data_IF_251569708978
#
_entry.id   IF_251569708978
#
_cell.length_a   1.000
_cell.length_b   1.000
_cell.length_c   1.000
_cell.angle_alpha   90.00
_cell.angle_beta   90.00
_cell.angle_gamma   90.00
#
_symmetry.space_group_name_H-M   'P 1'
#
loop_
_entity.id
_entity.type
_entity.pdbx_description
1 polymer ?
#
# COMPACT_ATOMS: atom_id res chain seq x y z
N UNK A 1 23.66 -1.28 -16.17
CA UNK A 1 23.04 -2.67 -15.90
C UNK A 1 22.54 -2.79 -17.13
N UNK A 2 22.00 -3.86 -17.73
CA UNK A 2 21.44 -4.90 -18.60
C UNK A 2 20.22 -5.37 -18.67
N UNK A 3 19.35 -4.82 -18.00
CA UNK A 3 18.04 -4.81 -17.58
C UNK A 3 17.25 -4.47 -18.69
N UNK A 4 16.36 -5.82 -19.13
CA UNK A 4 15.44 -6.16 -20.24
C UNK A 4 14.41 -5.63 -20.35
N UNK A 5 13.62 -4.31 -20.79
CA UNK A 5 12.11 -4.28 -20.69
C UNK A 5 11.13 -4.77 -21.30
N UNK A 6 10.38 -5.99 -20.57
CA UNK A 6 9.24 -6.89 -21.18
C UNK A 6 8.07 -6.70 -21.51
N UNK A 7 7.83 -5.57 -21.01
CA UNK A 7 6.45 -4.89 -20.70
C UNK A 7 5.81 -3.71 -20.12
N UNK A 8 4.59 -3.79 -19.81
CA UNK A 8 4.27 -2.75 -19.04
C UNK A 8 2.91 -3.73 -18.16
N UNK A 9 2.60 -3.48 -16.96
CA UNK A 9 1.73 -4.26 -15.99
C UNK A 9 0.43 -3.47 -16.02
N UNK A 10 -0.43 -4.03 -15.70
CA UNK A 10 -1.86 -4.11 -15.36
C UNK A 10 -1.91 -2.52 -14.13
N UNK A 11 -2.06 -1.51 -14.10
CA UNK A 11 -2.29 -0.90 -12.59
C UNK A 11 -3.60 -0.32 -12.56
N UNK A 12 -4.11 -0.10 -11.22
CA UNK A 12 -5.45 0.75 -10.90
C UNK A 12 -5.99 2.08 -12.12
N UNK A 13 -6.95 2.19 -12.28
CA UNK A 13 -7.08 3.44 -12.85
C UNK A 13 -6.90 4.31 -11.87
N UNK A 14 -5.47 5.59 -12.40
CA UNK A 14 -4.56 6.58 -11.65
C UNK A 14 -4.57 6.33 -10.51
N UNK A 15 -4.16 4.62 -10.36
CA UNK A 15 -3.57 4.26 -8.80
C UNK A 15 -4.51 4.65 -7.94
N UNK A 16 -5.93 5.04 -7.69
CA UNK A 16 -7.03 5.26 -6.95
C UNK A 16 -7.42 4.08 -6.11
N UNK A 17 -6.94 3.16 -6.39
CA UNK A 17 -7.11 1.57 -5.58
C UNK A 17 -9.11 1.20 -6.76
N UNK A 18 -8.92 -0.14 -6.64
CA UNK A 18 -10.19 -0.21 -7.59
C UNK A 18 -10.55 -1.92 -6.83
N UNK A 19 -11.72 -2.51 -6.61
CA UNK A 19 -12.09 -3.92 -6.41
C UNK A 19 -12.76 -4.49 -7.34
N UNK A 20 -12.10 -5.62 -8.20
CA UNK A 20 -12.89 -6.58 -8.88
C UNK A 20 -14.53 -6.86 -7.64
N UNK A 21 -15.77 -7.27 -8.90
CA UNK A 21 -15.60 -7.45 -10.05
C UNK A 21 -15.91 -5.64 -10.66
N UNK A 22 -16.44 -4.60 -9.97
CA UNK A 22 -17.20 -3.56 -10.47
C UNK A 22 -16.41 -2.26 -10.71
N UNK A 23 -15.19 -2.34 -10.46
CA UNK A 23 -14.29 -0.97 -10.60
C UNK A 23 -13.39 -0.66 -11.66
N UNK A 24 -12.91 -2.40 -11.80
CA UNK A 24 -12.20 -2.81 -12.95
C UNK A 24 -13.12 -2.81 -14.81
N UNK A 25 -13.39 -1.63 -15.11
CA UNK A 25 -14.51 -1.40 -16.09
C UNK A 25 -13.70 -1.33 -17.55
N UNK A 26 -12.37 -0.70 -17.88
CA UNK A 26 -12.14 -1.21 -19.24
C UNK A 26 -10.66 -2.03 -19.49
N UNK A 27 -10.53 -2.46 -18.14
CA UNK A 27 -10.14 -3.78 -18.24
C UNK A 27 -10.35 -5.32 -17.16
N UNK A 28 -10.41 -6.38 -17.77
CA UNK A 28 -10.30 -7.37 -16.24
C UNK A 28 -8.97 -7.21 -15.09
N UNK A 29 -9.19 -7.27 -14.06
CA UNK A 29 -8.52 -7.12 -12.91
C UNK A 29 -7.55 -8.67 -13.06
N UNK A 30 -5.94 -8.20 -12.71
CA UNK A 30 -5.49 -9.63 -12.76
C UNK A 30 -6.02 -10.49 -12.25
N UNK A 31 -5.49 -11.72 -12.31
CA UNK A 31 -5.46 -12.95 -11.34
C UNK A 31 -4.56 -12.87 -10.16
N UNK A 32 -4.57 -13.52 -9.51
CA UNK A 32 -3.66 -13.50 -7.84
C UNK A 32 -3.51 -15.19 -8.12
N UNK A 33 -1.97 -15.95 -8.74
CA UNK A 33 -1.76 -16.78 -8.74
C UNK A 33 -1.84 -17.93 -7.78
N UNK A 34 -1.64 -17.19 -6.39
CA UNK A 34 -2.12 -17.99 -5.30
C UNK A 34 -2.98 -18.24 -4.61
N UNK A 35 -3.22 -19.39 -3.72
CA UNK A 35 -4.03 -20.26 -3.26
C UNK A 35 -5.02 -21.31 -4.70
N UNK A 36 -6.10 -20.31 -4.19
CA UNK A 36 -7.58 -21.02 -5.31
C UNK A 36 -7.16 -19.72 -6.81
N UNK A 37 -6.38 -19.04 -6.54
CA UNK A 37 -6.20 -18.50 -7.98
C UNK A 37 -7.16 -17.18 -8.31
N UNK A 38 -8.37 -16.90 -7.21
CA UNK A 38 -9.61 -16.53 -7.14
C UNK A 38 -9.68 -15.16 -6.37
N UNK A 39 -8.24 -15.20 -5.43
CA UNK A 39 -7.95 -14.26 -4.48
C UNK A 39 -7.97 -12.64 -5.60
N UNK A 40 -8.53 -11.12 -4.69
CA UNK A 40 -8.14 -10.51 -5.16
C UNK A 40 -6.43 -9.89 -5.11
N UNK A 41 -6.27 -9.15 -6.17
CA UNK A 41 -4.60 -9.00 -6.19
C UNK A 41 -4.55 -7.55 -5.70
N UNK A 42 -5.40 -7.32 -5.05
CA UNK A 42 -4.91 -6.07 -4.35
C UNK A 42 -4.28 -4.63 -5.79
N UNK A 43 -4.15 -3.63 -5.19
CA UNK A 43 -3.52 -2.41 -5.93
C UNK A 43 -3.19 -1.85 -5.04
N UNK A 44 -2.43 -0.62 -5.82
CA UNK A 44 -2.44 -0.13 -7.78
C UNK A 44 -1.73 -0.59 -8.50
N UNK A 45 -0.54 -1.29 -7.96
CA UNK A 45 0.54 -2.62 -8.63
C UNK A 45 -0.03 -3.76 -8.93
N UNK A 46 -1.43 -3.61 -9.46
CA UNK A 46 -2.00 -5.27 -9.40
C UNK A 46 -1.30 -6.32 -10.12
N UNK A 47 -0.76 -5.95 -11.45
CA UNK A 47 -0.32 -6.41 -12.30
C UNK A 47 1.08 -6.54 -11.94
N UNK A 48 2.05 -5.67 -11.22
CA UNK A 48 2.92 -6.12 -11.08
C UNK A 48 3.40 -7.22 -9.95
N UNK A 49 2.19 -7.55 -8.81
CA UNK A 49 2.75 -8.58 -7.69
C UNK A 49 2.04 -9.57 -8.39
N UNK A 50 0.91 -9.97 -9.42
CA UNK A 50 0.37 -10.66 -10.15
C UNK A 50 1.22 -11.43 -11.03
N UNK A 51 1.80 -10.52 -11.40
CA UNK A 51 3.24 -10.80 -12.85
C UNK A 51 4.03 -11.44 -12.56
N UNK A 52 5.14 -10.97 -11.27
CA UNK A 52 5.98 -11.39 -10.41
C UNK A 52 5.51 -13.18 -9.91
N UNK A 53 4.26 -12.99 -9.49
CA UNK A 53 3.72 -14.51 -8.47
C UNK A 53 3.61 -15.48 -9.99
N UNK A 54 3.22 -15.12 -11.08
CA UNK A 54 2.99 -15.86 -11.76
C UNK A 54 4.41 -16.44 -12.72
N UNK A 55 5.26 -15.70 -13.64
CA UNK A 55 6.09 -15.97 -14.22
C UNK A 55 7.69 -15.91 -13.72
N UNK A 56 7.99 -17.39 -13.97
CA UNK A 56 9.87 -17.71 -13.49
C UNK A 56 10.33 -16.96 -14.31
N UNK A 57 10.45 -16.45 -15.28
CA UNK A 57 11.21 -15.32 -16.52
C UNK A 57 11.18 -14.11 -16.00
N UNK A 58 10.16 -13.43 -14.70
CA UNK A 58 10.15 -12.33 -14.56
C UNK A 58 10.97 -12.26 -13.26
N UNK A 59 12.42 -11.86 -13.54
CA UNK A 59 13.52 -11.49 -12.17
C UNK A 59 12.85 -9.70 -11.30
N UNK A 60 12.09 -9.19 -12.22
CA UNK A 60 11.69 -7.95 -11.39
C UNK A 60 10.24 -6.80 -11.85
N UNK A 61 10.06 -6.34 -10.86
CA UNK A 61 8.85 -5.75 -11.80
C UNK A 61 8.52 -4.27 -10.53
N UNK A 62 8.31 -3.28 -11.10
CA UNK A 62 8.28 -2.09 -10.66
C UNK A 62 6.87 -1.46 -10.26
N UNK A 63 6.44 -0.87 -9.25
CA UNK A 63 5.43 -0.16 -8.86
C UNK A 63 5.24 1.15 -8.49
N UNK A 64 4.39 1.69 -7.80
CA UNK A 64 4.18 3.09 -7.20
C UNK A 64 3.27 2.27 -5.40
N UNK A 65 3.68 2.92 -4.39
CA UNK A 65 3.62 2.48 -3.33
C UNK A 65 2.83 3.69 -2.28
N UNK A 66 1.58 3.37 -1.55
CA UNK A 66 0.60 4.31 -0.23
C UNK A 66 0.95 3.35 0.51
N UNK A 67 1.84 2.75 1.48
CA UNK A 67 1.69 1.83 2.04
C UNK A 67 1.81 0.47 2.50
N UNK A 68 2.94 0.09 3.31
CA UNK A 68 3.83 -1.79 3.66
C UNK A 68 3.58 -1.89 5.26
N UNK A 69 3.59 -2.98 5.96
CA UNK A 69 3.47 -3.38 6.86
C UNK A 69 3.98 -4.83 7.93
N UNK A 70 5.58 -4.97 8.88
CA UNK A 70 5.70 -6.06 9.59
C UNK A 70 6.69 -6.49 10.05
N UNK A 71 6.90 -7.49 11.38
CA UNK A 71 8.20 -7.57 12.35
C UNK A 71 8.20 -8.84 12.41
N UNK A 72 9.63 -9.68 12.26
CA UNK A 72 10.14 -10.08 14.05
C UNK A 72 11.69 -10.69 13.58
N UNK A 73 12.91 -10.33 14.01
CA UNK A 73 13.51 -11.17 14.27
C UNK A 73 15.07 -10.46 15.05
N UNK A 74 15.43 -9.43 15.13
CA UNK A 74 16.39 -8.42 14.85
C UNK A 74 17.29 -8.12 16.45
N UNK A 75 16.94 -9.33 17.38
CA UNK A 75 17.70 -9.14 18.40
C UNK A 75 17.27 -7.96 19.52
N UNK A 76 15.96 -7.41 18.87
CA UNK A 76 15.71 -6.03 19.47
C UNK A 76 15.16 -6.25 20.55
N UNK A 77 15.18 -5.47 21.67
CA UNK A 77 14.04 -5.43 22.75
C UNK A 77 13.05 -4.86 22.08
N UNK A 78 12.19 -5.66 21.73
CA UNK A 78 10.56 -5.58 21.52
C UNK A 78 9.82 -5.25 22.47
N UNK A 79 9.25 -3.52 22.68
CA UNK A 79 8.86 -2.51 22.88
C UNK A 79 7.77 -2.30 22.55
N UNK A 80 6.62 -2.66 23.37
CA UNK A 80 5.46 -1.85 22.89
C UNK A 80 5.22 -1.08 23.17
N UNK A 81 4.80 0.22 22.11
CA UNK A 81 4.44 0.82 22.45
C UNK A 81 3.09 1.94 22.54
N UNK A 82 2.52 2.41 23.41
CA UNK A 82 1.06 3.12 23.52
C UNK A 82 1.17 4.26 22.12
N UNK A 83 1.38 4.25 21.11
CA UNK A 83 1.45 5.04 19.57
C UNK A 83 0.25 6.07 19.92
N UNK A 84 -0.77 6.06 20.50
CA UNK A 84 -1.78 7.20 20.67
C UNK A 84 -1.25 8.27 22.38
N UNK A 85 -0.56 7.35 23.18
CA UNK A 85 -0.15 8.03 24.54
C UNK A 85 0.76 8.94 23.71
N UNK A 86 2.27 8.63 22.77
CA UNK A 86 3.15 8.73 22.84
C UNK A 86 3.01 10.08 22.12
N UNK A 87 1.70 10.01 21.13
CA UNK A 87 1.68 11.32 19.56
C UNK A 87 1.10 12.00 20.15
N UNK A 88 -0.03 12.03 21.41
CA UNK A 88 -0.89 12.77 22.56
C UNK A 88 0.38 13.73 22.49
N UNK A 89 1.34 13.21 24.07
CA UNK A 89 2.28 13.84 24.37
C UNK A 89 3.14 14.91 23.50
N UNK A 90 3.45 14.30 22.51
CA UNK A 90 4.18 14.88 21.16
C UNK A 90 3.25 15.69 20.58
N UNK A 91 2.56 16.20 20.29
CA UNK A 91 1.64 16.90 19.60
C UNK A 91 1.02 17.66 20.17
N UNK A 92 0.68 17.46 21.56
CA UNK A 92 -0.31 17.96 22.98
C UNK A 92 -1.37 18.49 22.14
N UNK A 93 -1.97 16.70 22.08
CA UNK A 93 -3.05 16.42 22.25
C UNK A 93 -3.98 15.58 22.84
N UNK A 94 -5.39 15.06 23.16
CA UNK A 94 -5.73 14.25 23.92
C UNK A 94 -6.72 13.17 22.54
N UNK A 95 -6.90 13.29 21.72
CA UNK A 95 -7.74 12.93 20.43
C UNK A 95 -7.70 11.50 20.38
N UNK A 96 -5.88 11.32 20.34
CA UNK A 96 -5.25 10.20 19.61
C UNK A 96 -5.01 10.52 18.21
N UNK A 97 -3.79 9.55 17.89
CA UNK A 97 -3.18 9.72 16.51
C UNK A 97 -4.24 9.62 15.39
N UNK A 98 -5.32 8.48 15.87
CA UNK A 98 -6.65 8.16 14.67
C UNK A 98 -7.41 9.41 14.48
N UNK A 99 -7.58 10.43 15.45
CA UNK A 99 -8.66 11.28 15.29
C UNK A 99 -8.07 12.52 14.88
N UNK A 100 -6.59 12.76 15.21
CA UNK A 100 -6.06 13.57 14.89
C UNK A 100 -5.73 13.69 13.35
N UNK A 101 -5.39 12.02 12.98
CA UNK A 101 -4.75 12.20 11.07
C UNK A 101 -6.07 12.57 10.61
N UNK A 102 -7.32 11.87 10.86
CA UNK A 102 -8.74 12.31 10.51
C UNK A 102 -8.88 12.18 9.08
N UNK A 103 -8.84 13.17 8.38
CA UNK A 103 -9.26 13.10 6.85
C UNK A 103 -7.72 13.48 5.85
N UNK A 104 -6.59 14.01 6.51
CA UNK A 104 -5.16 14.02 5.93
C UNK A 104 -4.92 13.74 4.68
N UNK A 105 -4.87 12.40 4.81
CA UNK A 105 -4.54 11.30 3.57
C UNK A 105 -5.73 11.86 2.30
N UNK A 106 -6.77 11.78 2.44
CA UNK A 106 -7.66 11.28 1.38
C UNK A 106 -8.04 13.34 1.32
N UNK A 107 -7.94 14.07 2.06
CA UNK A 107 -7.90 15.40 1.50
C UNK A 107 -6.76 15.73 0.63
N UNK A 108 -5.55 15.55 1.46
CA UNK A 108 -4.23 15.66 0.54
C UNK A 108 -3.95 15.08 -0.93
N UNK A 109 -4.86 13.54 -0.87
CA UNK A 109 -4.43 13.07 -2.52
C UNK A 109 -5.67 13.24 -3.44
N UNK A 110 -7.01 13.51 -2.97
CA UNK A 110 -8.36 13.89 -3.82
C UNK A 110 -8.17 15.48 -4.05
N UNK A 111 -7.56 16.70 -3.36
CA UNK A 111 -7.30 17.60 -3.72
C UNK A 111 -6.21 17.83 -4.89
N UNK A 112 -4.93 17.24 -4.78
CA UNK A 112 -3.75 17.36 -5.46
C UNK A 112 -4.19 16.32 -6.91
N UNK A 113 -4.57 14.93 -6.70
CA UNK A 113 -4.77 14.63 -8.03
C UNK A 113 -5.95 15.04 -8.96
N UNK A 114 -6.55 15.39 -8.42
CA UNK A 114 -8.09 16.53 -9.19
C UNK A 114 -7.13 17.52 -10.02
N UNK A 115 -6.12 18.26 -9.30
CA UNK A 115 -5.71 19.66 -9.66
C UNK A 115 -4.70 19.21 -10.60
N UNK A 116 -3.44 18.45 -10.06
CA UNK A 116 -2.17 17.98 -11.09
C UNK A 116 -2.59 17.20 -11.71
N UNK A 117 -3.59 16.46 -11.77
CA UNK A 117 -3.67 14.94 -13.33
C UNK A 117 -5.12 15.01 -13.70
N UNK A 118 -6.16 15.22 -13.19
CA UNK A 118 -7.78 14.85 -13.42
C UNK A 118 -8.19 16.25 -14.39
N UNK A 119 -7.66 17.29 -13.63
CA UNK A 119 -8.12 18.74 -14.77
C UNK A 119 -7.03 18.42 -15.43
N UNK A 120 -6.33 18.56 -15.76
CA UNK A 120 -4.79 18.96 -16.89
C UNK A 120 -5.07 17.86 -18.07
N UNK A 121 -5.77 16.02 -17.12
CA UNK A 121 -5.67 15.30 -18.06
C UNK A 121 -7.27 15.30 -19.07
N UNK A 122 -8.23 15.77 -18.35
CA UNK A 122 -9.61 16.12 -19.19
C UNK A 122 -9.78 17.15 -19.49
N UNK A 123 -8.74 17.95 -19.93
CA UNK A 123 -9.08 19.86 -20.66
C UNK A 123 -8.04 18.75 -22.00
N UNK A 124 -7.33 18.33 -21.68
CA UNK A 124 -6.35 17.73 -23.02
C UNK A 124 -6.84 16.25 -23.80
N UNK A 125 -8.01 15.33 -22.97
CA UNK A 125 -8.59 14.99 -23.61
C UNK A 125 -9.82 15.02 -23.94
N UNK A 126 -10.20 16.13 -23.50
CA UNK A 126 -11.62 16.88 -24.41
C UNK A 126 -11.32 17.64 -25.78
N UNK A 127 -9.77 18.28 -25.24
CA UNK A 127 -9.51 18.80 -26.78
C UNK A 127 -8.83 17.72 -28.05
N UNK A 128 -8.68 16.92 -27.21
CA UNK A 128 -8.07 15.41 -28.91
C UNK A 128 -9.44 14.94 -29.03
N UNK A 129 -10.44 14.38 -28.32
CA UNK A 129 -11.49 13.64 -28.77
C UNK A 129 -12.92 14.05 -28.56
N UNK A 130 -12.98 15.75 -28.79
CA UNK A 130 -14.64 15.85 -28.33
C UNK A 130 -14.87 15.52 -27.31
N UNK A 131 -15.13 14.55 -26.18
CA UNK A 131 -15.77 14.46 -25.52
C UNK A 131 -15.11 14.31 -24.18
N UNK A 132 -15.57 14.10 -22.71
CA UNK A 132 -15.34 13.48 -21.28
C UNK A 132 -14.73 12.39 -21.47
N UNK A 133 -13.26 11.85 -20.74
CA UNK A 133 -12.45 10.85 -20.40
C UNK A 133 -13.81 10.03 -19.59
N UNK A 134 -13.88 8.97 -19.40
CA UNK A 134 -14.76 7.87 -18.85
C UNK A 134 -13.09 7.95 -17.33
N UNK A 135 -14.36 7.81 -16.62
CA UNK A 135 -14.10 7.78 -15.06
C UNK A 135 -14.80 6.67 -14.43
N UNK A 136 -14.19 5.10 -14.10
CA UNK A 136 -14.48 4.40 -12.88
C UNK A 136 -15.25 5.12 -12.30
N UNK A 137 -16.39 3.96 -11.44
CA UNK A 137 -16.90 4.72 -10.65
C UNK A 137 -16.42 5.54 -8.87
N UNK A 138 -15.39 4.43 -8.66
CA UNK A 138 -14.25 4.98 -7.54
C UNK A 138 -13.61 5.88 -7.94
N UNK A 139 -12.78 6.39 -8.71
CA UNK A 139 -12.36 7.49 -9.46
C UNK A 139 -13.06 8.63 -9.43
N UNK A 140 -14.65 8.48 -10.32
CA UNK A 140 -15.30 9.62 -10.44
C UNK A 140 -15.43 9.77 -8.97
N UNK A 141 -15.64 9.49 -7.99
CA UNK A 141 -16.49 10.22 -6.60
C UNK A 141 -15.42 10.56 -5.90
N UNK A 142 -13.80 9.98 -5.94
CA UNK A 142 -12.64 10.72 -5.32
C UNK A 142 -12.25 12.06 -5.96
N UNK A 143 -12.61 12.19 -7.12
CA UNK A 143 -12.22 13.35 -8.11
C UNK A 143 -13.44 14.61 -7.75
N UNK A 144 -15.28 14.25 -7.63
CA UNK A 144 -16.04 15.19 -7.18
C UNK A 144 -15.60 15.52 -6.05
N UNK A 145 -15.76 14.76 -5.07
CA UNK A 145 -14.66 14.86 -3.50
C UNK A 145 -13.71 16.60 -4.27
N UNK A 146 -12.24 16.05 -4.66
CA UNK A 146 -11.25 16.56 -4.98
C UNK A 146 -11.61 18.32 -5.45
N UNK A 147 -12.62 18.19 -6.17
CA UNK A 147 -13.25 19.23 -7.19
C UNK A 147 -13.80 20.39 -6.02
N UNK A 148 -13.98 19.77 -4.68
CA UNK A 148 -14.96 20.85 -3.91
C UNK A 148 -14.12 21.39 -2.48
N UNK A 149 -13.08 20.23 -2.89
CA UNK A 149 -11.50 20.85 -1.34
C UNK A 149 -11.40 22.38 -1.66
N UNK A 150 -11.56 22.77 -0.37
CA UNK A 150 -11.00 24.30 -0.53
C UNK A 150 -9.50 23.93 0.12
N UNK A 151 -8.69 24.84 -0.41
CA UNK A 151 -7.41 25.57 -0.02
C UNK A 151 -6.80 25.00 1.45
N UNK A 152 -7.89 25.39 1.95
CA UNK A 152 -7.56 25.38 3.66
C UNK A 152 -7.53 24.22 4.30
N UNK A 153 -8.83 23.04 3.64
CA UNK A 153 -9.09 21.60 4.33
C UNK A 153 -7.24 21.21 3.80
N UNK A 154 -7.04 21.40 2.60
CA UNK A 154 -5.69 20.89 2.31
C UNK A 154 -4.37 21.41 2.90
N UNK A 155 -4.43 22.44 3.50
CA UNK A 155 -3.13 23.16 4.09
C UNK A 155 -3.56 22.26 5.68
N UNK A 156 -4.69 22.42 6.28
CA UNK A 156 -4.78 21.90 7.67
C UNK A 156 -4.11 20.38 7.25
N UNK A 157 -4.54 19.35 6.17
CA UNK A 157 -4.33 18.29 6.20
C UNK A 157 -2.80 18.28 6.50
N UNK A 158 -2.35 18.85 5.60
CA UNK A 158 -0.85 19.03 5.47
C UNK A 158 -0.26 19.43 6.56
N UNK A 159 -0.87 20.19 7.50
CA UNK A 159 -0.19 20.12 8.87
C UNK A 159 0.02 19.39 9.92
N UNK A 160 -0.97 18.45 9.55
CA UNK A 160 -1.63 17.38 10.48
C UNK A 160 -0.70 16.05 9.71
N UNK A 161 -0.22 15.96 8.59
CA UNK A 161 0.20 15.33 7.88
C UNK A 161 1.55 15.42 8.56
N UNK A 162 2.42 16.83 8.49
CA UNK A 162 3.72 16.83 8.80
C UNK A 162 4.12 16.98 10.23
N UNK A 163 2.81 16.75 11.27
CA UNK A 163 3.16 16.55 12.39
C UNK A 163 3.30 14.89 13.27
N UNK A 164 2.18 14.04 12.23
CA UNK A 164 2.91 13.06 12.23
C UNK A 164 3.67 12.79 12.14
N UNK A 165 4.87 12.82 11.05
CA UNK A 165 5.83 12.91 9.64
C UNK A 165 6.87 12.88 10.96
N UNK A 166 6.70 14.29 11.77
CA UNK A 166 7.88 14.72 12.63
C UNK A 166 8.39 13.45 13.71
N UNK A 167 6.96 13.31 14.20
CA UNK A 167 6.80 12.84 15.09
C UNK A 167 7.64 11.36 15.28
N UNK A 168 7.05 10.33 14.13
CA UNK A 168 7.40 9.15 13.43
C UNK A 168 8.40 9.35 13.25
N UNK A 169 8.83 10.05 12.93
CA UNK A 169 10.71 9.97 12.66
C UNK A 169 11.37 10.19 13.86
N UNK A 170 11.04 10.87 14.30
CA UNK A 170 11.78 11.55 16.08
C UNK A 170 11.69 10.52 16.99
N UNK A 171 10.52 10.27 16.68
CA UNK A 171 10.32 9.08 17.82
C UNK A 171 10.48 7.65 18.12
N UNK A 172 10.25 7.08 16.67
CA UNK A 172 9.92 5.82 16.68
C UNK A 172 10.88 5.41 15.39
N UNK A 173 11.36 6.02 15.16
CA UNK A 173 12.63 5.79 13.95
C UNK A 173 13.92 7.05 13.84
N UNK A 174 14.57 7.30 14.95
CA UNK A 174 15.31 8.71 15.20
C UNK A 174 16.72 8.20 14.05
N UNK A 175 17.11 7.18 14.19
CA UNK A 175 18.84 7.22 13.17
C UNK A 175 18.85 5.47 12.49
N UNK A 176 18.95 5.09 12.13
CA UNK A 176 19.05 3.55 10.87
C UNK A 176 19.30 1.97 12.08
N UNK A 177 20.09 2.75 13.14
CA UNK A 177 20.92 2.05 14.34
C UNK A 177 19.73 1.92 15.47
N UNK A 178 18.78 2.90 15.73
CA UNK A 178 18.34 3.14 16.87
C UNK A 178 17.06 2.38 17.03
N UNK A 179 15.90 1.90 16.15
CA UNK A 179 14.90 0.97 15.77
C UNK A 179 14.00 0.96 14.20
N UNK A 180 13.66 -0.15 13.98
CA UNK A 180 12.92 -0.09 13.26
C UNK A 180 11.50 -0.32 13.55
N UNK A 181 10.47 -0.23 12.77
CA UNK A 181 9.13 0.22 12.85
C UNK A 181 8.05 -1.63 11.81
N UNK A 182 7.42 -2.17 12.66
CA UNK A 182 7.15 -3.48 11.94
C UNK A 182 5.54 -3.62 12.49
N UNK A 183 4.10 -3.76 11.61
CA UNK A 183 2.72 -4.04 12.27
C UNK A 183 2.42 -4.51 10.78
N UNK A 184 1.07 -5.75 11.03
CA UNK A 184 0.56 -5.97 10.04
C UNK A 184 0.24 -6.01 8.22
N UNK A 185 0.62 -6.24 7.23
CA UNK A 185 0.85 -6.19 5.86
C UNK A 185 -0.07 -7.35 5.25
N UNK A 186 0.50 -8.47 5.02
CA UNK A 186 -0.58 -9.64 4.18
C UNK A 186 -0.73 -10.41 5.41
N UNK A 187 -1.79 -10.45 6.40
CA UNK A 187 -2.24 -11.56 7.51
C UNK A 187 -2.41 -12.77 6.85
N UNK A 188 -2.16 -13.44 5.15
CA UNK A 188 -2.81 -13.95 5.00
C UNK A 188 -4.67 -14.71 4.68
N UNK A 189 -5.36 -13.34 5.05
CA UNK A 189 -6.65 -13.60 4.76
C UNK A 189 -7.24 -13.25 3.54
N UNK A 190 -8.13 -14.24 3.55
CA UNK A 190 -9.14 -14.35 2.13
C UNK A 190 -10.00 -12.85 1.88
N UNK A 191 -9.66 -12.53 0.56
CA UNK A 191 -10.35 -11.71 -0.22
C UNK A 191 -10.32 -11.92 -1.43
N UNK A 192 -11.85 -12.57 -1.79
CA UNK A 192 -12.28 -13.10 -3.08
C UNK A 192 -12.75 -12.03 -4.04
N UNK A 193 -12.01 -11.70 -5.27
CA UNK A 193 -12.84 -11.24 -6.34
C UNK A 193 -13.92 -10.94 -6.52
N UNK A 194 -14.87 -12.16 -6.22
CA UNK A 194 -16.30 -12.18 -6.53
C UNK A 194 -17.14 -11.56 -5.58
N UNK A 195 -16.64 -10.79 -4.47
CA UNK A 195 -17.18 -10.26 -3.48
C UNK A 195 -17.83 -8.86 -3.96
N UNK A 196 -18.87 -8.76 -4.36
CA UNK A 196 -19.47 -7.60 -4.41
C UNK A 196 -19.04 -6.10 -3.48
N UNK A 197 -18.55 -5.71 -4.08
CA UNK A 197 -18.23 -4.05 -3.10
C UNK A 197 -19.75 -3.56 -2.61
N UNK A 198 -19.05 -2.70 -1.99
CA UNK A 198 -20.17 -1.89 -1.57
C UNK A 198 -20.29 -0.25 -2.22
N UNK A 199 -21.26 0.70 -2.80
CA UNK A 199 -20.88 1.92 -2.74
C UNK A 199 -19.83 2.51 -3.00
N UNK A 200 -18.89 2.98 -4.55
CA UNK A 200 -18.01 4.04 -4.37
C UNK A 200 -17.76 4.57 -3.06
N UNK A 201 -16.80 4.63 -2.30
CA UNK A 201 -16.42 5.84 -1.10
C UNK A 201 -15.61 7.21 -1.58
N UNK A 202 -15.41 8.30 -1.62
CA UNK A 202 -14.56 9.35 -2.19
C UNK A 202 -13.66 9.35 -0.81
N UNK A 203 -13.51 8.84 0.78
CA UNK A 203 -12.97 8.83 1.51
C UNK A 203 -12.01 7.38 1.72
N UNK A 204 -10.83 8.11 1.79
CA UNK A 204 -9.57 6.80 1.41
C UNK A 204 -8.38 7.08 2.79
N UNK A 205 -8.14 5.94 3.44
CA UNK A 205 -7.00 6.36 4.62
C UNK A 205 -7.46 7.34 5.67
N UNK A 206 -9.15 7.01 6.20
CA UNK A 206 -9.54 7.90 7.20
C UNK A 206 -9.02 7.46 8.42
N UNK A 207 -8.55 8.11 8.98
CA UNK A 207 -7.68 7.55 10.40
C UNK A 207 -6.83 6.42 10.77
N UNK A 208 -6.25 6.06 9.95
CA UNK A 208 -5.30 5.12 9.73
C UNK A 208 -4.11 5.46 9.47
N UNK A 209 -2.51 5.28 9.98
CA UNK A 209 -1.79 5.46 10.00
C UNK A 209 -1.58 3.80 9.90
N UNK A 210 -2.43 2.72 9.09
CA UNK A 210 -2.26 1.76 8.96
C UNK A 210 -0.91 0.91 8.47
N UNK A 211 -1.18 0.88 6.92
CA UNK A 211 -0.43 0.43 5.83
C UNK A 211 0.72 1.62 5.47
N UNK A 212 -0.66 2.78 5.77
CA UNK A 212 0.01 4.11 4.66
C UNK A 212 0.97 4.72 5.60
N UNK A 213 1.76 4.23 7.35
CA UNK A 213 2.83 4.91 8.02
C UNK A 213 3.97 5.41 7.15
N UNK A 214 4.42 4.57 6.81
CA UNK A 214 5.88 4.69 5.67
C UNK A 214 5.67 5.97 4.81
N UNK A 215 4.84 5.64 4.06
CA UNK A 215 4.17 6.84 2.53
C UNK A 215 3.97 8.10 3.59
N UNK A 216 3.06 8.41 4.99
CA UNK A 216 2.61 9.66 6.18
C UNK A 216 4.06 9.88 6.21
N UNK A 217 5.18 9.04 6.71
CA UNK A 217 6.72 9.75 7.25
C UNK A 217 7.23 9.64 6.31
N UNK A 218 7.09 9.83 5.07
CA UNK A 218 7.93 9.63 4.08
C UNK A 218 9.43 8.79 4.19
N UNK A 219 8.85 7.85 4.82
CA UNK A 219 9.91 6.83 5.14
C UNK A 219 10.43 5.38 3.90
N UNK A 220 11.21 4.99 4.11
CA UNK A 220 11.68 3.44 3.52
C UNK A 220 10.91 2.62 4.03
N UNK A 221 10.42 1.51 3.29
CA UNK A 221 9.43 0.09 3.66
C UNK A 221 9.90 -0.72 2.67
N UNK A 222 10.52 -2.22 3.41
CA UNK A 222 10.94 -2.96 2.80
C UNK A 222 9.82 -4.45 3.13
N UNK A 223 9.26 -4.64 2.25
CA UNK A 223 8.08 -5.88 2.38
C UNK A 223 8.54 -7.19 1.98
N UNK A 224 9.35 -8.14 2.90
CA UNK A 224 9.42 -9.55 2.41
C UNK A 224 8.18 -10.83 3.47
N UNK A 225 7.93 -11.78 2.90
CA UNK A 225 6.90 -12.79 3.05
C UNK A 225 7.75 -13.63 4.06
N UNK A 226 7.14 -14.56 5.09
CA UNK A 226 7.70 -14.66 6.87
C UNK A 226 6.93 -16.69 6.56
N UNK A 227 5.87 -16.59 5.39
CA UNK A 227 5.17 -17.60 5.58
C UNK A 227 3.89 -17.97 4.97
N UNK A 228 3.01 -19.00 4.99
CA UNK A 228 1.89 -19.30 4.70
C UNK A 228 0.76 -19.43 5.65
N UNK A 229 -0.37 -18.76 5.57
CA UNK A 229 -1.41 -19.42 6.54
C UNK A 229 -2.58 -20.45 5.76
N UNK A 230 -2.46 -21.58 6.27
CA UNK A 230 -3.81 -22.21 5.94
C UNK A 230 -5.16 -21.89 5.70
N UNK A 231 -5.94 -22.36 4.59
CA UNK A 231 -7.51 -22.11 4.58
C UNK A 231 -8.50 -23.43 4.07
N UNK A 232 -9.66 -22.41 4.21
CA UNK A 232 -10.26 -23.99 3.77
C UNK A 232 -10.66 -22.92 2.56
N UNK A 233 -10.86 -23.15 1.24
CA UNK A 233 -11.18 -22.44 0.21
C UNK A 233 -12.65 -22.78 -0.58
N UNK A 234 -13.36 -22.00 -0.60
CA UNK A 234 -14.97 -22.38 -1.04
C UNK A 234 -14.66 -22.53 -3.18
N UNK A 235 -13.67 -22.43 -2.89
CA UNK A 235 -13.76 -22.60 -4.97
C UNK A 235 -13.10 -23.56 -5.33
N UNK A 236 -11.97 -24.06 -4.76
CA UNK A 236 -10.91 -25.09 -4.88
C UNK A 236 -11.91 -26.55 -4.04
N UNK A 237 -12.58 -25.82 -3.17
CA UNK A 237 -13.30 -27.00 -2.22
C UNK A 237 -11.96 -27.90 -1.26
N UNK A 238 -11.04 -27.31 -0.94
CA UNK A 238 -9.68 -28.30 -0.58
C UNK A 238 -9.16 -26.95 0.13
N UNK A 239 -7.92 -27.58 1.40
CA UNK A 239 -7.53 -26.66 1.85
C UNK A 239 -6.61 -25.98 1.16
N UNK A 240 -5.86 -24.63 0.93
CA UNK A 240 -5.48 -23.85 0.04
C UNK A 240 -4.51 -23.28 0.69
N UNK A 241 -3.43 -22.29 0.62
CA UNK A 241 -3.01 -21.62 1.43
C UNK A 241 -2.69 -19.65 0.46
N UNK A 242 -2.14 -18.72 1.99
CA UNK A 242 -2.05 -17.78 1.16
C UNK A 242 -0.58 -16.79 2.01
N UNK A 243 0.20 -16.31 1.27
CA UNK A 243 1.48 -15.75 1.83
C UNK A 243 0.54 -14.75 3.24
N UNK A 244 1.87 -14.98 4.06
CA UNK A 244 1.93 -13.80 4.96
C UNK A 244 3.29 -13.30 4.86
N UNK A 245 2.61 -11.84 4.85
CA UNK A 245 3.81 -10.59 4.48
C UNK A 245 4.24 -9.55 5.72
N UNK A 246 5.44 -9.36 5.78
CA UNK A 246 5.75 -8.34 6.86
C UNK A 246 6.39 -6.97 5.58
N UNK A 247 7.17 -6.47 6.66
CA UNK A 247 7.04 -5.00 5.87
C UNK A 247 8.01 -4.11 7.03
N UNK A 248 9.06 -3.54 6.73
CA UNK A 248 10.27 -2.81 7.65
C UNK A 248 10.07 -1.68 7.59
N UNK A 249 10.02 -0.91 8.32
CA UNK A 249 10.17 0.61 8.00
C UNK A 249 11.36 0.93 9.18
N UNK A 250 12.26 1.34 8.37
CA UNK A 250 13.54 2.44 8.75
C UNK A 250 13.66 3.95 8.84
N UNK A 251 14.44 4.20 9.74
CA UNK A 251 15.11 5.99 9.25
C UNK A 251 14.75 6.92 7.85
N UNK A 252 14.76 7.53 8.11
CA UNK A 252 14.99 8.50 6.38
C UNK A 252 16.31 8.67 6.33
N UNK A 253 16.41 7.62 4.77
CA UNK A 253 17.66 7.78 4.16
C UNK A 253 18.26 6.49 4.30
N UNK A 254 17.90 5.63 5.58
CA UNK A 254 18.60 4.12 5.91
C UNK A 254 17.77 2.68 4.39
N UNK A 255 17.84 3.64 3.42
CA UNK A 255 17.42 2.54 2.45
C UNK A 255 18.30 1.59 1.53
N UNK A 256 19.38 2.05 1.73
CA UNK A 256 20.79 1.17 1.60
C UNK A 256 20.73 0.08 2.88
N UNK A 257 20.86 0.49 4.34
CA UNK A 257 21.16 0.03 4.90
C UNK A 257 19.66 -1.16 5.51
N UNK A 258 18.32 -0.69 5.25
CA UNK A 258 17.34 -1.76 5.38
C UNK A 258 16.96 -2.76 3.72
N UNK A 259 17.79 -2.78 3.00
CA UNK A 259 17.85 -3.62 1.89
C UNK A 259 19.38 -4.69 2.29
N UNK A 260 20.71 -4.32 2.89
CA UNK A 260 21.33 -4.89 3.54
C UNK A 260 20.69 -5.38 4.30
N UNK A 261 20.34 -5.66 5.52
CA UNK A 261 19.64 -6.03 6.69
C UNK A 261 18.73 -7.38 6.09
N UNK A 262 17.97 -6.56 4.78
CA UNK A 262 16.87 -7.99 4.25
C UNK A 262 17.72 -9.17 3.21
N UNK A 263 18.67 -8.82 2.89
CA UNK A 263 19.88 -9.96 2.90
C UNK A 263 20.47 -10.56 3.38
N UNK A 264 20.52 -9.78 4.55
CA UNK A 264 21.31 -10.54 5.93
C UNK A 264 20.33 -11.94 6.40
N UNK A 265 19.10 -11.10 6.78
CA UNK A 265 17.92 -11.81 7.17
C UNK A 265 17.98 -13.41 6.27
N UNK A 266 18.35 -12.99 5.27
CA UNK A 266 17.81 -14.11 3.92
C UNK A 266 18.84 -15.15 3.71
N UNK A 267 20.25 -14.76 4.12
CA UNK A 267 21.31 -15.43 4.26
C UNK A 267 21.49 -16.43 5.56
N UNK A 268 20.99 -16.01 6.53
CA UNK A 268 20.66 -16.67 7.83
C UNK A 268 19.50 -17.16 8.15
N UNK A 269 18.68 -17.82 6.83
CA UNK A 269 17.68 -18.53 6.96
C UNK A 269 16.44 -18.28 7.39
N UNK A 270 16.17 -16.98 7.89
CA UNK A 270 14.84 -16.03 8.65
C UNK A 270 13.89 -15.52 8.01
N UNK A 271 13.89 -14.91 6.81
CA UNK A 271 13.43 -14.72 5.91
C UNK A 271 13.38 -15.70 4.80
N UNK A 272 12.70 -16.07 3.48
CA UNK A 272 12.90 -17.11 2.33
C UNK A 272 13.50 -16.12 1.24
N UNK A 273 14.77 -16.87 1.38
CA UNK A 273 16.04 -16.35 0.31
C UNK A 273 15.46 -16.04 -1.24
N UNK A 274 14.46 -17.25 -1.08
CA UNK A 274 13.41 -17.50 -2.80
C UNK A 274 12.39 -17.59 -1.62
N UNK A 275 11.39 -17.36 -3.25
CA UNK A 275 9.82 -17.68 -2.89
C UNK A 275 9.88 -18.04 -4.92
N UNK A 276 9.07 -19.34 -4.31
CA UNK A 276 8.22 -19.80 -6.07
C UNK A 276 7.27 -18.63 -6.50
N UNK A 277 6.80 -19.00 -8.08
CA UNK A 277 5.86 -18.40 -8.51
C UNK A 277 4.54 -19.66 -8.38
N UNK A 278 3.58 -19.32 -9.01
CA UNK A 278 2.56 -20.08 -8.84
C UNK A 278 1.53 -20.07 -7.44
N UNK A 279 0.73 -21.57 -7.03
CA UNK A 279 0.12 -21.38 -6.08
C UNK A 279 0.42 -21.27 -4.68
N UNK A 280 1.65 -21.55 -4.24
CA UNK A 280 2.23 -21.07 -2.97
C UNK A 280 3.70 -20.85 -3.08
N UNK A 281 4.51 -20.02 -2.15
CA UNK A 281 5.43 -19.51 -2.27
C UNK A 281 6.93 -20.65 -2.17
N UNK A 282 6.62 -21.95 -1.07
CA UNK A 282 7.32 -22.51 -0.74
C UNK A 282 7.36 -24.16 -1.45
#
# INVERSE_FOLDING_TARGET
>A
MGAVIIGKTKTTQFALGERPTADYVDQLAPFNPRGDGYQHPQGSSAGTGAGLASYDWMDIATGSDTGGSLATFLDANTVSINANASFNAYANVTTGLSSYIGLAYSNITNYDQYRLLAQPFKQRYQAKFGKSPYWNPQTRVRWERGATLSLSSYQEATKRYQTFQSWFRTTLTPTCESSLVLYPMGAGTEDYRDVYPAAPNPIFGAGLPGNQMAVMAALPDYTVPIGERAYFSRVSERNETLPVTIGIVAAAGCDQMLMDLVADLADEGIVPFEVKTGRSMF
#
